data_IF_374236835848
#
_entry.id   IF_374236835848
#
_cell.length_a   1.000
_cell.length_b   1.000
_cell.length_c   1.000
_cell.angle_alpha   90.00
_cell.angle_beta   90.00
_cell.angle_gamma   90.00
#
_symmetry.space_group_name_H-M   'P 1'
#
loop_
_entity.id
_entity.type
_entity.pdbx_description
1 polymer ?
#
# COMPACT_ATOMS: atom_id res chain seq x y z
N UNK A 1 14.85 -20.23 6.88
CA UNK A 1 15.39 -18.91 7.11
C UNK A 1 15.45 -18.17 5.61
N UNK A 2 14.71 -17.09 4.99
CA UNK A 2 15.55 -16.37 4.50
C UNK A 2 17.23 -16.05 4.23
N UNK A 3 17.61 -16.14 3.38
CA UNK A 3 19.22 -15.36 3.24
C UNK A 3 18.61 -13.50 2.59
N UNK A 4 19.28 -12.80 3.69
CA UNK A 4 19.50 -11.79 3.82
C UNK A 4 21.13 -11.28 3.66
N UNK A 5 20.39 -10.02 2.24
CA UNK A 5 21.56 -9.53 1.22
C UNK A 5 21.49 -7.98 1.67
N UNK A 6 22.60 -7.01 1.81
CA UNK A 6 22.46 -5.40 1.27
C UNK A 6 23.78 -4.76 0.69
N UNK A 7 23.26 -4.45 -0.21
CA UNK A 7 23.63 -3.61 -1.23
C UNK A 7 23.77 -1.90 -1.72
N UNK A 8 24.59 -1.36 -1.74
CA UNK A 8 24.33 0.17 -2.67
C UNK A 8 23.83 0.47 -3.73
N UNK A 9 22.44 1.25 -3.82
CA UNK A 9 21.36 0.91 -4.39
C UNK A 9 21.66 2.30 -5.29
N UNK A 10 22.25 3.64 -4.52
CA UNK A 10 22.48 4.81 -5.06
C UNK A 10 22.78 5.76 -4.01
N UNK A 11 22.98 6.96 -4.53
CA UNK A 11 23.10 8.20 -3.35
C UNK A 11 22.34 9.26 -3.60
N UNK A 12 21.19 10.29 -2.84
CA UNK A 12 20.63 10.79 -2.85
C UNK A 12 21.61 12.61 -2.61
N UNK A 13 21.83 13.22 -3.48
CA UNK A 13 22.57 14.80 -3.11
C UNK A 13 22.55 15.38 -2.03
N UNK A 14 23.05 15.73 -0.91
CA UNK A 14 22.35 16.07 0.32
C UNK A 14 21.52 15.35 1.29
N UNK A 15 20.97 14.20 0.91
CA UNK A 15 20.23 13.22 2.05
C UNK A 15 21.02 11.83 2.36
N UNK A 16 21.97 11.36 1.63
CA UNK A 16 22.51 10.18 1.75
C UNK A 16 22.27 9.05 0.70
N UNK A 17 22.62 8.13 1.27
CA UNK A 17 22.68 6.72 0.55
C UNK A 17 21.40 6.06 0.81
N UNK A 18 21.42 5.17 -0.34
CA UNK A 18 19.88 4.30 -0.85
C UNK A 18 20.48 3.18 -0.36
N UNK A 19 20.28 2.07 0.34
CA UNK A 19 20.06 0.78 -0.01
C UNK A 19 19.74 0.01 -0.49
N UNK A 20 20.04 -1.21 -0.92
CA UNK A 20 18.92 -2.04 -1.42
C UNK A 20 18.77 -3.68 -0.18
N UNK A 21 18.22 -3.85 0.21
CA UNK A 21 18.14 -5.13 1.19
C UNK A 21 17.42 -6.50 -0.06
N UNK A 22 18.08 -7.36 0.04
CA UNK A 22 17.54 -8.65 -0.52
C UNK A 22 17.42 -9.53 0.41
N UNK A 23 15.79 -9.96 0.35
CA UNK A 23 15.55 -11.09 1.27
C UNK A 23 15.03 -12.45 0.49
N UNK A 24 15.59 -13.56 0.27
CA UNK A 24 15.69 -14.82 -0.66
C UNK A 24 15.52 -15.64 -0.18
N UNK A 25 14.35 -16.49 -0.57
CA UNK A 25 13.97 -17.82 -0.21
C UNK A 25 14.14 -18.87 -1.01
N UNK A 26 13.79 -20.01 -0.78
CA UNK A 26 14.18 -20.70 -2.16
C UNK A 26 12.93 -21.00 -3.53
N UNK A 27 12.04 -19.97 -3.15
CA UNK A 27 10.79 -19.51 -4.16
C UNK A 27 10.63 -18.31 -4.46
N UNK A 28 10.69 -17.39 -3.50
CA UNK A 28 10.74 -15.92 -3.38
C UNK A 28 11.80 -15.26 -3.15
N UNK A 29 12.00 -14.10 -4.03
CA UNK A 29 13.17 -13.18 -3.81
C UNK A 29 12.48 -11.94 -3.93
N UNK A 30 12.35 -10.94 -2.83
CA UNK A 30 12.15 -9.61 -2.18
C UNK A 30 13.12 -8.40 -2.31
N UNK A 31 13.25 -7.31 -2.67
CA UNK A 31 13.99 -6.33 -3.02
C UNK A 31 13.70 -5.61 -2.23
N UNK A 32 13.82 -4.71 -1.48
CA UNK A 32 13.51 -3.18 -0.49
C UNK A 32 14.38 -2.41 -0.75
N UNK A 33 14.27 -1.13 -0.81
CA UNK A 33 15.30 0.28 -0.87
C UNK A 33 15.06 0.83 0.09
N UNK A 34 15.83 1.72 0.98
CA UNK A 34 15.56 2.21 2.23
C UNK A 34 15.12 3.74 1.98
N UNK A 35 14.87 4.25 0.41
CA UNK A 35 14.16 5.29 0.14
C UNK A 35 12.51 4.90 0.11
N UNK A 36 11.87 5.23 1.20
CA UNK A 36 10.35 5.48 1.10
C UNK A 36 9.68 3.71 1.74
N UNK A 37 11.09 2.89 2.09
CA UNK A 37 10.73 1.61 2.88
C UNK A 37 10.43 1.18 1.37
N UNK A 38 10.58 1.04 -0.11
CA UNK A 38 10.02 0.40 -1.27
C UNK A 38 10.90 -0.86 -1.76
N UNK A 39 9.35 -1.81 -1.85
CA UNK A 39 9.38 -2.91 -2.65
C UNK A 39 9.80 -2.31 -4.04
N UNK A 40 11.19 -2.91 -4.42
CA UNK A 40 11.21 -2.98 -5.78
C UNK A 40 11.02 -3.85 -6.69
N UNK A 41 10.90 -5.08 -6.18
CA UNK A 41 10.82 -6.38 -6.82
C UNK A 41 10.03 -7.40 -6.08
N UNK A 42 9.29 -8.63 -6.14
CA UNK A 42 8.77 -9.12 -6.24
C UNK A 42 8.93 -10.69 -6.96
N UNK A 43 10.12 -11.46 -6.64
CA UNK A 43 10.41 -12.04 -8.07
C UNK A 43 9.97 -13.93 -7.30
N UNK A 44 8.79 -14.45 -8.51
CA UNK A 44 8.40 -15.68 -7.91
C UNK A 44 8.08 -16.99 -9.15
N UNK A 45 7.86 -17.80 -9.06
CA UNK A 45 7.87 -18.79 -10.08
C UNK A 45 6.57 -19.14 -10.04
N UNK A 46 6.15 -19.28 -11.64
CA UNK A 46 5.38 -19.47 -12.23
C UNK A 46 5.23 -21.21 -12.04
N UNK A 47 3.62 -21.62 -12.58
CA UNK A 47 3.99 -23.60 -12.67
C UNK A 47 4.28 -23.74 -13.35
N UNK A 48 4.92 -23.25 -14.61
CA UNK A 48 6.11 -23.90 -15.68
C UNK A 48 7.53 -23.72 -15.20
N UNK A 49 7.96 -23.12 -13.61
CA UNK A 49 9.01 -22.68 -13.18
C UNK A 49 9.69 -21.89 -13.48
N UNK A 50 8.77 -20.38 -14.76
CA UNK A 50 9.37 -19.53 -14.86
C UNK A 50 9.42 -18.58 -13.96
N UNK A 51 10.24 -17.90 -13.33
CA UNK A 51 10.68 -16.48 -12.64
C UNK A 51 10.31 -15.13 -13.16
N UNK A 52 9.38 -14.14 -12.56
CA UNK A 52 8.90 -13.07 -12.82
C UNK A 52 9.13 -12.43 -11.73
N UNK A 53 9.29 -11.47 -12.02
CA UNK A 53 9.06 -10.17 -11.07
C UNK A 53 7.52 -9.51 -11.56
N UNK A 54 6.70 -9.75 -10.25
CA UNK A 54 5.04 -8.99 -10.49
C UNK A 54 4.66 -7.99 -9.82
N UNK A 55 5.83 -6.90 -9.48
CA UNK A 55 5.21 -5.45 -8.86
C UNK A 55 6.15 -4.64 -10.15
N UNK A 56 5.01 -3.57 -10.37
CA UNK A 56 5.93 -2.35 -11.31
C UNK A 56 7.12 -1.51 -10.23
N UNK A 57 7.32 -1.16 -11.17
CA UNK A 57 8.52 -0.05 -10.41
C UNK A 57 9.54 0.40 -11.48
N UNK A 58 10.94 0.65 -10.98
CA UNK A 58 11.86 1.49 -11.75
C UNK A 58 12.95 0.69 -11.56
N UNK A 59 14.01 0.45 -12.84
CA UNK A 59 15.46 0.27 -12.50
C UNK A 59 16.32 0.59 -11.66
N UNK A 60 16.42 2.37 -11.64
CA UNK A 60 17.01 2.60 -10.84
C UNK A 60 16.36 4.20 -9.78
N UNK A 61 17.45 4.69 -9.00
CA UNK A 61 17.49 5.61 -7.61
C UNK A 61 16.25 6.28 -8.63
N UNK A 62 17.01 6.95 -9.65
CA UNK A 62 16.20 8.40 -10.20
C UNK A 62 14.57 8.09 -10.44
N UNK A 63 13.93 7.11 -11.33
CA UNK A 63 13.05 7.14 -11.24
C UNK A 63 12.08 6.57 -9.94
N UNK A 64 12.44 5.86 -9.15
CA UNK A 64 12.18 5.88 -7.60
C UNK A 64 12.06 7.18 -6.59
N UNK A 65 13.22 8.25 -6.67
CA UNK A 65 12.81 9.57 -6.26
C UNK A 65 11.66 11.09 -7.06
N UNK A 66 11.58 10.22 -8.25
CA UNK A 66 10.43 10.96 -9.15
C UNK A 66 9.13 9.98 -8.54
N UNK A 67 8.74 8.88 -8.47
CA UNK A 67 7.72 8.13 -7.92
C UNK A 67 6.20 8.80 -7.82
N UNK A 68 5.83 9.41 -8.69
CA UNK A 68 4.49 10.12 -8.75
C UNK A 68 3.47 9.24 -7.91
N UNK A 69 3.29 7.80 -8.60
CA UNK A 69 2.30 6.46 -8.33
C UNK A 69 2.78 6.14 -7.22
N UNK A 70 4.03 6.12 -6.48
CA UNK A 70 3.76 5.62 -5.18
C UNK A 70 4.45 4.31 -5.44
N UNK A 71 4.84 3.44 -6.57
CA UNK A 71 4.87 2.13 -6.45
C UNK A 71 5.70 1.35 -5.41
N UNK A 72 5.27 0.52 -4.78
CA UNK A 72 5.79 -0.29 -3.91
C UNK A 72 6.08 0.72 -1.90
N UNK A 73 6.16 1.82 -2.37
CA UNK A 73 6.19 2.49 -0.97
C UNK A 73 5.62 2.30 0.17
N UNK A 74 6.05 2.48 1.08
CA UNK A 74 5.25 2.85 2.47
C UNK A 74 4.74 4.23 2.75
N UNK A 75 3.54 4.43 2.41
CA UNK A 75 2.86 5.70 2.59
C UNK A 75 2.61 5.89 4.10
N UNK A 76 2.49 7.34 4.51
CA UNK A 76 2.14 7.67 5.31
C UNK A 76 2.85 9.15 5.80
N UNK A 77 2.59 9.88 7.00
CA UNK A 77 1.50 9.21 8.21
C UNK A 77 0.38 9.07 7.90
N UNK A 78 -0.51 9.41 7.23
CA UNK A 78 -1.68 8.68 6.54
C UNK A 78 -1.86 8.29 5.72
N UNK A 79 -1.89 6.97 5.02
CA UNK A 79 -2.50 6.84 3.83
C UNK A 79 -3.91 6.79 3.12
N UNK A 80 -3.90 7.12 2.47
CA UNK A 80 -5.08 7.67 1.36
C UNK A 80 -5.36 9.23 1.96
N UNK A 81 -6.32 9.65 1.88
CA UNK A 81 -6.95 10.99 1.93
C UNK A 81 -7.52 11.31 2.98
N UNK A 82 -6.98 12.72 3.17
CA UNK A 82 -8.13 13.29 4.26
C UNK A 82 -8.70 14.83 3.50
N UNK A 83 -10.19 14.76 3.58
CA UNK A 83 -10.95 15.28 3.25
C UNK A 83 -10.24 17.13 3.41
N UNK A 84 -10.05 17.89 2.57
CA UNK A 84 -10.20 18.90 2.20
C UNK A 84 -8.45 18.89 2.93
N UNK A 85 -7.49 18.60 3.56
CA UNK A 85 -6.03 18.87 4.11
C UNK A 85 -6.62 18.58 5.40
N UNK A 86 -7.96 19.00 6.26
CA UNK A 86 -8.00 19.30 7.79
C UNK A 86 -8.48 18.21 8.42
N UNK A 87 -8.22 18.37 9.73
CA UNK A 87 -8.76 17.92 10.61
C UNK A 87 -8.24 18.22 12.24
N UNK A 88 -9.01 17.83 13.13
CA UNK A 88 -9.28 18.46 14.24
C UNK A 88 -8.47 17.30 15.61
N UNK A 89 -8.04 17.40 16.11
CA UNK A 89 -7.21 16.84 17.53
C UNK A 89 -6.86 17.73 18.79
N UNK A 90 -7.55 17.23 19.45
CA UNK A 90 -7.05 17.62 20.91
C UNK A 90 -8.16 19.16 20.96
N UNK A 91 -8.98 19.15 20.24
CA UNK A 91 -9.48 20.88 20.05
C UNK A 91 -8.68 21.73 18.92
N UNK A 92 -7.60 21.03 18.61
CA UNK A 92 -6.83 22.28 17.24
C UNK A 92 -7.01 21.94 16.08
N UNK A 93 -7.17 22.63 14.98
CA UNK A 93 -7.46 22.69 13.82
C UNK A 93 -5.86 22.53 13.16
N UNK A 94 -5.77 21.18 12.38
CA UNK A 94 -4.48 21.18 11.72
C UNK A 94 -4.88 21.16 10.16
N UNK A 95 -4.23 22.04 9.43
CA UNK A 95 -4.51 22.04 7.98
C UNK A 95 -3.25 21.72 6.99
N UNK A 96 -3.21 19.94 6.24
CA UNK A 96 -2.18 20.14 5.62
C UNK A 96 -1.98 20.44 4.16
N UNK A 97 -1.11 20.05 3.65
CA UNK A 97 -1.17 20.40 2.23
C UNK A 97 -1.44 20.13 1.07
N UNK A 98 -2.60 20.56 0.01
CA UNK A 98 -3.55 20.03 -0.61
C UNK A 98 -2.68 19.45 -1.65
N UNK A 99 -2.55 18.21 -1.99
CA UNK A 99 -1.81 17.19 -3.04
C UNK A 99 -2.14 16.82 -4.15
N UNK A 100 -4.05 16.71 -3.69
CA UNK A 100 -4.48 15.52 -4.54
C UNK A 100 -5.77 16.25 -4.69
N UNK A 101 -6.15 16.72 -6.27
CA UNK A 101 -7.95 17.75 -6.42
C UNK A 101 -7.59 18.82 -4.30
N UNK A 102 -8.91 18.61 -4.30
CA UNK A 102 -9.40 19.46 -2.62
C UNK A 102 -8.42 18.79 -1.61
N UNK A 103 -8.04 17.62 -1.55
CA UNK A 103 -7.49 17.15 -0.49
C UNK A 103 -5.73 16.76 -0.01
N UNK A 104 -5.92 16.58 1.13
CA UNK A 104 -4.50 15.52 1.46
C UNK A 104 -4.30 13.77 1.00
N UNK A 105 -3.53 13.49 0.24
CA UNK A 105 -3.02 12.55 0.25
C UNK A 105 -1.81 11.68 0.35
N UNK A 106 -1.55 10.61 0.85
CA UNK A 106 -0.51 10.17 1.00
C UNK A 106 0.55 10.42 2.16
N UNK A 107 -0.35 11.37 3.25
CA UNK A 107 0.31 11.83 4.40
C UNK A 107 1.46 13.49 3.77
N UNK A 108 0.87 13.76 2.70
CA UNK A 108 1.36 15.27 2.14
C UNK A 108 2.67 15.26 0.94
N UNK A 109 3.34 16.43 0.58
CA UNK A 109 3.96 16.78 -0.11
C UNK A 109 5.27 15.98 -0.04
N UNK A 110 5.91 15.85 1.25
CA UNK A 110 6.97 14.78 1.11
C UNK A 110 6.80 13.75 2.24
N UNK A 111 5.92 12.85 2.24
CA UNK A 111 5.29 11.76 3.22
C UNK A 111 6.43 10.93 3.13
N UNK A 112 5.57 9.76 3.92
CA UNK A 112 7.21 8.44 4.34
C UNK A 112 7.56 8.00 3.15
N UNK A 113 6.70 7.80 1.84
CA UNK A 113 7.22 7.23 0.83
C UNK A 113 8.44 8.54 -0.14
N UNK A 114 8.84 8.76 0.12
CA UNK A 114 9.93 9.87 -0.30
C UNK A 114 11.09 10.29 0.70
N UNK A 115 11.55 9.93 1.46
CA UNK A 115 12.39 10.15 2.70
C UNK A 115 13.54 8.95 2.96
N UNK A 116 14.60 9.04 3.37
CA UNK A 116 15.62 7.96 3.59
C UNK A 116 15.16 7.58 4.79
N UNK A 117 14.89 5.95 4.60
CA UNK A 117 14.97 5.53 6.69
C UNK A 117 16.12 4.83 6.63
N UNK A 118 15.93 4.88 8.27
CA UNK A 118 17.74 4.05 8.48
C UNK A 118 17.22 2.21 8.65
N UNK A 119 18.16 1.44 8.19
CA UNK A 119 17.89 0.47 8.10
C UNK A 119 18.63 -0.92 8.68
N UNK A 120 18.28 -1.66 9.52
CA UNK A 120 19.15 -3.12 10.14
C UNK A 120 18.74 -4.20 9.82
N UNK A 121 19.74 -5.37 9.52
CA UNK A 121 19.22 -6.26 9.22
C UNK A 121 18.79 -7.00 10.52
N UNK A 122 17.87 -8.00 10.20
CA UNK A 122 17.15 -8.94 11.53
C UNK A 122 16.90 -10.31 10.89
N UNK A 123 16.20 -11.47 11.75
CA UNK A 123 16.30 -11.86 11.61
C UNK A 123 15.37 -12.25 10.24
N UNK A 124 15.55 -12.91 9.07
CA UNK A 124 15.06 -13.50 8.49
C UNK A 124 14.09 -12.30 7.25
N UNK A 125 15.04 -10.84 7.85
CA UNK A 125 14.74 -9.78 7.62
C UNK A 125 15.78 -8.49 7.94
N UNK A 126 14.49 -7.47 6.97
CA UNK A 126 15.41 -5.96 7.47
C UNK A 126 14.26 -5.62 8.33
N UNK A 127 14.64 -4.22 9.22
CA UNK A 127 13.58 -3.20 9.86
C UNK A 127 13.93 -1.72 9.27
N UNK A 128 13.47 -1.47 8.76
CA UNK A 128 13.36 0.06 8.56
C UNK A 128 12.74 1.16 9.60
N UNK A 129 13.79 2.31 9.95
CA UNK A 129 13.39 3.52 10.98
C UNK A 129 13.30 4.55 10.26
N UNK A 130 12.59 5.76 11.26
CA UNK A 130 11.88 6.39 11.07
C UNK A 130 11.56 7.64 11.87
N UNK A 131 12.39 8.52 12.04
CA UNK A 131 11.77 10.05 12.67
C UNK A 131 11.29 10.71 12.25
N UNK A 132 9.82 10.97 12.79
CA UNK A 132 9.51 12.32 11.62
C UNK A 132 8.87 13.25 12.85
N UNK A 133 9.83 14.70 12.84
CA UNK A 133 9.25 15.66 13.88
C UNK A 133 8.41 16.17 13.78
N UNK A 134 7.92 17.09 15.20
CA UNK A 134 6.76 17.41 14.98
C UNK A 134 6.58 18.72 14.25
N UNK A 135 5.14 18.52 13.76
CA UNK A 135 5.01 19.31 12.40
C UNK A 135 5.74 19.05 11.44
N UNK A 136 6.59 17.96 11.05
CA UNK A 136 6.40 17.07 9.56
C UNK A 136 4.79 17.30 9.02
N UNK A 137 5.22 17.87 7.92
CA UNK A 137 3.91 17.82 6.84
C UNK A 137 2.00 18.75 7.33
N UNK A 138 2.99 19.45 8.48
CA UNK A 138 2.01 20.05 9.69
C UNK A 138 1.11 18.65 10.10
N UNK A 139 1.78 17.64 10.57
CA UNK A 139 0.84 16.80 11.51
C UNK A 139 1.68 17.52 13.38
N UNK A 140 0.86 17.26 14.12
CA UNK A 140 1.47 17.06 15.43
C UNK A 140 2.33 15.89 15.73
N UNK A 141 2.84 15.99 16.78
CA UNK A 141 3.86 15.08 17.49
C UNK A 141 5.13 14.60 16.52
N UNK A 142 6.19 14.33 17.59
CA UNK A 142 7.10 13.44 16.58
C UNK A 142 6.70 12.22 16.45
N UNK A 143 6.92 11.53 15.64
CA UNK A 143 6.17 10.16 15.58
C UNK A 143 7.71 9.57 14.76
N UNK A 144 7.94 8.08 16.08
CA UNK A 144 8.91 6.91 15.54
C UNK A 144 8.17 6.10 14.96
N UNK A 145 8.53 6.14 13.79
CA UNK A 145 7.71 4.88 12.99
C UNK A 145 8.99 3.92 12.88
N UNK A 146 8.74 2.40 12.76
CA UNK A 146 9.39 1.50 11.60
C UNK A 146 8.11 0.37 11.24
N UNK A 147 9.21 0.19 10.01
CA UNK A 147 8.74 -1.05 8.91
C UNK A 147 9.62 -2.43 8.90
N UNK A 148 9.30 -3.57 9.76
CA UNK A 148 9.95 -4.72 9.79
C UNK A 148 9.53 -5.33 8.24
N UNK A 149 10.04 -6.21 7.37
CA UNK A 149 10.09 -7.01 6.21
C UNK A 149 10.72 -8.47 6.41
N UNK A 150 9.92 -9.39 6.56
CA UNK A 150 10.59 -10.66 6.93
C UNK A 150 10.10 -11.83 5.99
N UNK A 151 11.14 -12.66 5.24
CA UNK A 151 10.78 -13.39 4.16
C UNK A 151 10.51 -15.01 5.32
N UNK A 152 9.80 -15.58 5.34
CA UNK A 152 9.76 -17.04 5.79
C UNK A 152 8.95 -18.24 4.69
N UNK A 153 9.75 -18.61 3.76
CA UNK A 153 8.91 -19.82 2.72
C UNK A 153 8.47 -18.91 1.85
N UNK A 154 7.21 -18.95 1.29
CA UNK A 154 6.60 -17.81 0.22
C UNK A 154 6.14 -16.62 0.98
N UNK A 155 6.08 -16.83 2.46
CA UNK A 155 5.35 -15.39 2.90
C UNK A 155 6.22 -14.27 3.52
N UNK A 156 5.70 -13.02 2.88
CA UNK A 156 6.20 -11.91 2.91
C UNK A 156 5.56 -11.62 4.29
N UNK A 157 6.25 -11.09 5.85
CA UNK A 157 5.35 -10.08 6.34
C UNK A 157 5.92 -9.28 6.57
N UNK A 158 4.99 -8.08 6.73
CA UNK A 158 5.26 -6.14 6.77
C UNK A 158 4.56 -5.91 8.03
N UNK A 159 5.30 -5.59 8.88
CA UNK A 159 5.06 -5.19 10.36
C UNK A 159 5.29 -4.16 10.68
N UNK A 160 3.99 -2.96 10.75
CA UNK A 160 4.36 -1.38 11.29
C UNK A 160 4.44 -1.45 13.01
N UNK A 161 5.05 -0.55 13.20
CA UNK A 161 5.34 0.28 14.45
C UNK A 161 5.25 1.72 14.41
N UNK A 162 4.07 1.93 15.31
CA UNK A 162 4.61 3.62 15.84
C UNK A 162 4.39 4.26 16.72
N UNK A 163 5.24 5.39 17.64
CA UNK A 163 5.36 5.53 18.50
C UNK A 163 5.36 7.48 18.49
N UNK A 164 4.18 8.15 19.37
CA UNK A 164 4.12 10.04 19.12
C UNK A 164 4.09 10.13 20.34
N UNK A 165 4.71 11.43 19.98
CA UNK A 165 4.96 12.27 21.54
C UNK A 165 3.78 12.82 21.62
N UNK A 166 2.55 13.14 21.02
CA UNK A 166 1.48 13.91 21.16
C UNK A 166 0.26 13.09 20.30
N UNK A 167 -1.06 13.08 20.06
CA UNK A 167 -1.60 12.80 19.77
C UNK A 167 -1.84 13.16 18.79
N UNK A 168 -2.01 12.23 17.46
CA UNK A 168 -2.07 12.20 15.84
C UNK A 168 -2.67 11.10 15.07
N UNK A 169 -3.13 11.29 14.39
CA UNK A 169 -3.41 10.40 13.34
C UNK A 169 -2.04 9.55 12.24
N UNK A 170 -2.46 8.60 12.62
CA UNK A 170 -1.59 7.68 12.28
C UNK A 170 -1.91 6.09 11.41
N UNK A 171 -1.94 6.00 9.77
CA UNK A 171 -1.95 5.11 8.88
C UNK A 171 -1.18 5.29 8.10
N UNK A 172 -0.60 4.01 8.11
CA UNK A 172 0.85 3.35 7.15
C UNK A 172 0.49 1.97 6.58
N UNK A 173 0.46 1.78 5.29
CA UNK A 173 0.28 1.25 4.05
C UNK A 173 1.37 0.78 3.45
N UNK A 174 1.72 -0.37 2.74
CA UNK A 174 2.48 -0.12 1.56
C UNK A 174 1.71 -0.09 0.17
N UNK A 175 2.12 0.27 -0.61
CA UNK A 175 1.68 0.71 -1.98
C UNK A 175 1.93 -0.42 -3.34
N UNK A 176 2.15 -1.47 -3.37
CA UNK A 176 2.40 -2.04 -4.26
C UNK A 176 1.55 -2.78 -5.24
N UNK A 177 1.91 -2.53 -6.28
CA UNK A 177 1.56 -2.44 -7.90
C UNK A 177 1.41 -4.16 -7.77
N UNK A 178 0.80 -4.86 -7.91
CA UNK A 178 1.10 -6.12 -8.36
C UNK A 178 0.43 -6.38 -10.36
N UNK A 179 1.27 -7.53 -10.80
CA UNK A 179 0.89 -8.07 -11.96
C UNK A 179 1.14 -9.45 -11.77
N UNK A 180 0.56 -10.60 -11.97
CA UNK A 180 0.71 -12.21 -11.56
C UNK A 180 1.27 -12.55 -12.74
N UNK A 181 0.89 -12.15 -13.94
CA UNK A 181 1.45 -12.43 -15.36
C UNK A 181 2.99 -11.98 -15.13
N UNK A 182 3.60 -10.81 -14.62
CA UNK A 182 4.97 -10.18 -14.62
C UNK A 182 4.39 -8.99 -14.72
N UNK A 183 5.29 -8.16 -14.26
CA UNK A 183 6.03 -6.86 -14.34
C UNK A 183 5.63 -6.47 -16.21
N UNK A 184 5.03 -5.21 -16.27
CA UNK A 184 4.99 -5.27 -18.13
C UNK A 184 4.17 -5.73 -18.73
N UNK A 185 3.53 -6.76 -18.50
CA UNK A 185 1.87 -7.22 -18.79
C UNK A 185 0.69 -6.30 -19.13
N UNK A 186 0.31 -6.38 -20.35
CA UNK A 186 -0.40 -5.29 -20.81
C UNK A 186 -1.92 -4.82 -19.51
N UNK A 187 -2.66 -5.55 -19.20
CA UNK A 187 -3.15 -5.15 -17.87
C UNK A 187 -3.67 -6.43 -16.76
N UNK A 188 -4.32 -6.50 -16.02
CA UNK A 188 -5.32 -7.56 -15.31
C UNK A 188 -6.53 -8.04 -15.27
N UNK A 189 -6.90 -8.21 -16.71
CA UNK A 189 -8.56 -8.57 -16.91
C UNK A 189 -8.39 -10.01 -16.70
N UNK A 190 -7.88 -10.68 -17.14
CA UNK A 190 -7.73 -12.30 -16.73
C UNK A 190 -7.05 -12.67 -15.05
N UNK A 191 -6.81 -11.84 -14.38
CA UNK A 191 -6.74 -12.37 -12.92
C UNK A 191 -7.79 -12.23 -12.19
N UNK A 192 -8.09 -13.36 -11.58
CA UNK A 192 -9.00 -13.43 -10.72
C UNK A 192 -9.37 -12.91 -9.42
N UNK A 193 -9.95 -12.03 -8.73
CA UNK A 193 -10.01 -11.70 -7.71
C UNK A 193 -11.03 -12.29 -6.68
N UNK A 194 -10.82 -12.01 -5.25
CA UNK A 194 -11.61 -12.63 -4.09
C UNK A 194 -11.70 -11.60 -2.61
N UNK A 195 -12.12 -10.74 -2.14
CA UNK A 195 -12.17 -9.74 -1.15
C UNK A 195 -13.19 -10.50 -0.31
N UNK A 196 -12.85 -10.45 0.78
CA UNK A 196 -13.78 -11.19 1.97
C UNK A 196 -14.02 -10.38 3.01
N UNK A 197 -15.16 -9.08 2.03
CA UNK A 197 -15.06 -7.86 3.09
C UNK A 197 -17.06 -7.81 2.94
N UNK A 198 -17.95 -7.61 3.77
CA UNK A 198 -19.57 -7.48 3.48
C UNK A 198 -19.72 -6.93 3.16
N UNK A 199 -18.90 -5.05 3.47
CA UNK A 199 -19.22 -4.17 2.84
C UNK A 199 -18.46 -2.78 2.41
N UNK A 200 -18.48 -2.07 1.67
CA UNK A 200 -17.39 -0.94 1.30
C UNK A 200 -17.57 0.32 1.51
N UNK A 201 -16.79 1.12 1.26
CA UNK A 201 -17.25 2.61 1.19
C UNK A 201 -17.34 3.13 0.28
N UNK A 202 -18.35 3.82 0.30
CA UNK A 202 -18.83 4.51 -1.07
C UNK A 202 -18.03 6.18 -0.96
N UNK A 203 -17.68 6.48 -2.31
CA UNK A 203 -17.00 7.48 -2.74
C UNK A 203 -17.66 8.66 -3.38
N UNK A 204 -17.42 10.00 -3.25
CA UNK A 204 -17.71 11.39 -4.01
C UNK A 204 -16.78 11.21 -4.91
N UNK A 205 -17.29 12.45 -5.43
CA UNK A 205 -16.46 12.82 -6.96
C UNK A 205 -15.22 12.93 -6.77
N UNK A 206 -14.58 13.92 -5.70
CA UNK A 206 -12.98 13.88 -5.16
C UNK A 206 -12.57 12.57 -4.03
N UNK A 207 -13.45 11.28 -4.34
CA UNK A 207 -13.03 10.14 -3.67
C UNK A 207 -12.54 10.17 -2.25
N UNK A 208 -13.45 11.25 -1.83
CA UNK A 208 -13.60 11.29 -0.26
C UNK A 208 -14.65 10.39 0.43
N UNK A 209 -14.80 9.36 1.14
CA UNK A 209 -15.69 8.61 1.51
C UNK A 209 -16.89 9.21 2.27
N UNK A 210 -18.70 8.74 1.32
CA UNK A 210 -19.34 9.26 1.95
C UNK A 210 -19.96 9.57 3.38
N UNK A 211 -19.41 8.72 4.53
CA UNK A 211 -19.93 8.47 5.23
C UNK A 211 -20.77 7.32 5.74
N UNK A 212 -21.13 6.66 4.92
CA UNK A 212 -22.02 5.52 4.45
C UNK A 212 -21.24 4.71 4.44
N UNK A 213 -21.75 3.07 4.85
CA UNK A 213 -20.83 2.10 4.74
C UNK A 213 -22.04 1.00 3.79
N UNK A 214 -21.98 0.74 2.42
CA UNK A 214 -22.34 -0.14 2.08
C UNK A 214 -22.42 -1.80 1.81
N UNK A 215 -23.64 -2.69 1.83
CA UNK A 215 -23.37 -4.12 1.36
C UNK A 215 -22.55 -4.30 0.42
N UNK A 216 -22.00 -4.81 -0.06
CA UNK A 216 -21.53 -5.65 -1.16
C UNK A 216 -22.41 -6.29 -1.79
N UNK A 217 -23.39 -6.84 -1.66
CA UNK A 217 -24.25 -7.61 -2.05
C UNK A 217 -25.35 -7.53 -3.17
N UNK A 218 -25.43 -7.84 -4.83
CA UNK A 218 -25.97 -7.50 -5.42
C UNK A 218 -25.50 -6.55 -5.91
N UNK A 219 -24.46 -5.62 -6.09
CA UNK A 219 -23.17 -4.68 -6.63
C UNK A 219 -22.01 -5.11 -7.52
N UNK A 220 -21.42 -4.44 -8.22
CA UNK A 220 -20.33 -5.06 -8.80
C UNK A 220 -18.73 -4.74 -7.83
N UNK A 221 -19.66 -4.44 -6.79
CA UNK A 221 -18.59 -4.82 -5.51
C UNK A 221 -18.57 -5.70 -4.67
N UNK A 222 -19.19 -6.78 -5.00
CA UNK A 222 -19.32 -8.07 -4.76
C UNK A 222 -18.35 -8.98 -4.87
N UNK A 223 -17.69 -8.86 -4.43
CA UNK A 223 -16.23 -9.86 -4.67
C UNK A 223 -16.37 -11.00 -3.25
N UNK A 224 -16.78 -11.00 -3.02
CA UNK A 224 -17.20 -12.36 -1.78
C UNK A 224 -16.45 -13.86 -2.25
N UNK A 225 -16.73 -13.60 -3.56
CA UNK A 225 -16.15 -15.11 -4.41
C UNK A 225 -15.02 -15.03 -5.58
N UNK A 226 -14.50 -15.55 -6.12
CA UNK A 226 -13.73 -15.39 -7.00
C UNK A 226 -14.25 -14.95 -8.40
N UNK A 227 -14.02 -13.97 -8.97
CA UNK A 227 -14.44 -13.47 -10.20
C UNK A 227 -13.26 -12.38 -11.05
N UNK A 228 -13.40 -13.08 -12.66
CA UNK A 228 -12.60 -12.44 -13.24
C UNK A 228 -12.24 -10.62 -12.94
N UNK A 229 -11.59 -9.79 -12.89
CA UNK A 229 -11.33 -8.60 -12.97
C UNK A 229 -12.22 -7.70 -14.35
N UNK A 230 -11.52 -8.62 -15.47
CA UNK A 230 -11.71 -7.71 -16.49
C UNK A 230 -13.44 -7.71 -17.29
N UNK A 231 -13.91 -8.67 -16.81
CA UNK A 231 -15.25 -8.39 -16.84
C UNK A 231 -16.16 -7.34 -15.39
N UNK A 232 -15.20 -7.92 -14.49
CA UNK A 232 -16.07 -6.76 -13.72
C UNK A 232 -15.66 -5.53 -13.88
N UNK A 233 -14.54 -4.88 -14.28
CA UNK A 233 -14.18 -3.37 -14.28
C UNK A 233 -15.28 -2.50 -14.98
N UNK A 234 -15.87 -3.62 -16.38
CA UNK A 234 -17.06 -2.92 -17.32
C UNK A 234 -18.58 -2.21 -16.14
N UNK A 235 -18.37 -3.19 -14.84
CA UNK A 235 -19.66 -3.05 -13.95
C UNK A 235 -19.71 -1.81 -13.06
N UNK A 236 -18.12 -2.12 -12.49
CA UNK A 236 -17.99 -0.63 -11.50
C UNK A 236 -18.54 0.63 -12.06
N UNK A 237 -18.94 1.57 -11.08
CA UNK A 237 -18.50 2.78 -11.94
C UNK A 237 -17.55 3.92 -11.78
N UNK A 238 -17.21 4.59 -12.97
CA UNK A 238 -16.47 5.33 -13.19
C UNK A 238 -14.76 4.41 -13.61
N UNK A 239 -14.01 4.74 -13.52
CA UNK A 239 -12.86 4.19 -14.18
C UNK A 239 -12.34 3.09 -13.91
N UNK A 240 -12.89 2.24 -13.03
CA UNK A 240 -12.40 1.14 -11.99
C UNK A 240 -12.54 1.20 -10.68
N UNK A 241 -12.17 0.18 -9.89
CA UNK A 241 -12.07 -0.05 -8.35
C UNK A 241 -10.79 1.49 -7.92
N UNK A 242 -11.35 1.90 -7.38
CA UNK A 242 -10.40 2.42 -5.83
C UNK A 242 -11.00 2.91 -4.70
N UNK A 243 -11.94 1.80 -4.18
CA UNK A 243 -12.44 1.69 -2.35
C UNK A 243 -11.87 0.75 -1.88
N UNK A 244 -12.64 1.28 -0.99
CA UNK A 244 -12.02 0.81 0.74
C UNK A 244 -13.23 -0.30 0.63
N UNK A 245 -12.51 -1.64 0.83
CA UNK A 245 -13.21 -2.63 1.35
C UNK A 245 -13.28 -2.97 2.90
N UNK A 246 -14.07 -3.18 3.65
CA UNK A 246 -14.38 -2.99 5.44
C UNK A 246 -14.32 -4.52 5.73
N UNK A 247 -13.34 -4.88 6.15
CA UNK A 247 -13.19 -6.43 6.54
C UNK A 247 -13.97 -6.40 7.89
N UNK A 248 -14.57 -7.56 7.88
CA UNK A 248 -15.48 -8.18 9.08
C UNK A 248 -13.73 -8.02 10.64
N UNK A 249 -14.44 -7.53 11.13
CA UNK A 249 -13.79 -7.87 12.58
C UNK A 249 -13.81 -8.75 13.78
N UNK A 250 -12.55 -9.79 13.49
CA UNK A 250 -12.72 -10.59 14.65
C UNK A 250 -12.76 -9.91 15.86
N UNK A 251 -13.17 -11.00 16.83
CA UNK A 251 -13.44 -10.55 18.18
C UNK A 251 -12.03 -9.86 19.27
N UNK A 252 -11.13 -10.17 18.27
CA UNK A 252 -9.70 -9.39 18.47
C UNK A 252 -9.41 -8.89 17.64
N UNK A 253 -9.14 -7.61 17.50
CA UNK A 253 -8.14 -6.68 16.56
C UNK A 253 -7.41 -6.76 15.82
N UNK A 254 -6.15 -7.51 16.53
CA UNK A 254 -4.63 -8.30 16.56
C UNK A 254 -4.91 -9.30 15.92
N UNK A 255 -5.48 -9.96 15.62
CA UNK A 255 -6.05 -11.38 14.96
C UNK A 255 -5.87 -10.83 13.57
N UNK A 256 -4.88 -11.72 12.64
CA UNK A 256 -4.35 -11.81 11.74
C UNK A 256 -5.71 -12.67 10.91
N UNK A 257 -5.61 -12.44 9.71
CA UNK A 257 -6.59 -12.74 8.97
C UNK A 257 -6.72 -12.44 7.32
N UNK A 258 -7.03 -13.59 6.82
CA UNK A 258 -6.91 -13.60 5.23
C UNK A 258 -8.12 -12.50 4.90
N UNK A 259 -7.56 -11.75 3.90
CA UNK A 259 -9.08 -10.43 3.55
C UNK A 259 -9.06 -10.18 2.18
N UNK A 260 -7.83 -10.82 1.09
CA UNK A 260 -7.83 -10.81 -0.37
C UNK A 260 -7.14 -12.09 -1.01
N UNK A 261 -7.51 -12.39 -2.47
CA UNK A 261 -6.52 -13.45 -2.82
C UNK A 261 -6.96 -12.72 -4.46
N UNK A 262 -6.07 -13.00 -4.96
CA UNK A 262 -6.12 -13.04 -6.35
C UNK A 262 -4.92 -14.15 -7.07
N UNK A 263 -5.42 -14.55 -8.17
CA UNK A 263 -4.91 -15.88 -8.68
C UNK A 263 -4.89 -15.45 -10.64
N UNK A 264 -3.83 -15.75 -10.77
CA UNK A 264 -3.72 -15.73 -12.15
C UNK A 264 -3.42 -17.05 -13.21
N UNK A 265 -4.52 -17.48 -13.87
CA UNK A 265 -5.08 -18.52 -14.28
C UNK A 265 -3.37 -19.08 -14.87
N UNK A 266 -3.02 -18.19 -15.88
CA UNK A 266 -2.23 -18.65 -16.81
C UNK A 266 -0.74 -18.68 -16.29
N UNK A 267 -0.32 -17.99 -15.42
CA UNK A 267 1.08 -18.40 -14.76
C UNK A 267 0.77 -19.17 -13.27
N UNK A 268 -0.04 -19.73 -12.88
CA UNK A 268 -0.32 -20.38 -11.57
C UNK A 268 -0.14 -19.79 -10.66
N UNK A 269 0.28 -18.44 -10.61
CA UNK A 269 0.89 -17.52 -9.22
C UNK A 269 -0.64 -17.18 -8.54
N UNK A 270 -0.42 -16.94 -7.45
CA UNK A 270 -1.07 -16.53 -6.39
C UNK A 270 -0.87 -15.28 -5.63
N UNK A 271 -1.19 -14.55 -4.89
CA UNK A 271 -1.30 -13.45 -4.16
C UNK A 271 -2.05 -14.02 -3.06
N UNK A 272 -1.77 -13.73 -1.72
CA UNK A 272 -3.35 -13.75 -0.99
C UNK A 272 -2.54 -12.53 0.12
N UNK A 273 -3.83 -11.99 0.67
CA UNK A 273 -3.44 -10.80 1.58
C UNK A 273 -3.73 -11.04 2.81
N UNK A 274 -3.05 -11.12 4.22
CA UNK A 274 -3.76 -11.50 5.56
C UNK A 274 -3.07 -9.77 6.03
N UNK A 275 -4.33 -9.29 7.16
CA UNK A 275 -4.27 -7.82 7.78
C UNK A 275 -4.87 -8.54 9.07
N UNK A 276 -4.36 -7.36 10.20
CA UNK A 276 -4.60 -6.79 11.04
C UNK A 276 -5.70 -5.65 11.11
N UNK A 277 -5.67 -5.37 10.00
CA UNK A 277 -6.25 -3.92 9.66
C UNK A 277 -8.12 -3.73 9.21
N UNK A 278 -8.81 -3.12 9.76
CA UNK A 278 -9.80 -2.82 9.94
C UNK A 278 -10.53 -2.74 7.94
N UNK A 279 -9.39 -2.25 7.23
CA UNK A 279 -10.11 -2.14 5.81
C UNK A 279 -9.16 -2.67 4.92
N UNK A 280 -9.08 -2.50 3.50
CA UNK A 280 -8.35 -2.97 2.37
C UNK A 280 -8.58 -2.06 1.62
N UNK A 281 -7.81 -1.39 0.78
CA UNK A 281 -8.31 -0.21 -0.63
C UNK A 281 -7.68 -1.30 -1.73
N UNK A 282 -8.36 -1.63 -2.70
CA UNK A 282 -8.54 -2.28 -4.09
C UNK A 282 -8.49 -1.41 -4.80
N UNK A 283 -7.32 -1.02 -5.63
CA UNK A 283 -6.88 -0.09 -6.73
C UNK A 283 -6.81 -0.80 -8.08
N UNK A 284 -7.17 -0.09 -9.23
CA UNK A 284 -7.00 -1.36 -10.45
C UNK A 284 -6.15 -0.46 -11.14
N UNK A 285 -5.13 0.08 -10.78
CA UNK A 285 -4.13 1.06 -11.73
C UNK A 285 -5.20 2.58 -12.81
N UNK A 286 -6.20 2.59 -12.59
CA UNK A 286 -6.76 3.65 -13.26
C UNK A 286 -6.28 4.81 -13.68
N UNK A 287 -5.21 5.32 -12.95
CA UNK A 287 -4.24 6.62 -13.47
C UNK A 287 -3.15 6.07 -14.05
N UNK A 288 -2.66 5.08 -14.64
CA UNK A 288 -1.79 4.70 -15.13
C UNK A 288 -2.11 4.85 -16.60
N UNK A 289 -1.37 5.61 -17.22
CA UNK A 289 -1.64 6.13 -18.75
C UNK A 289 -0.69 6.10 -20.00
N UNK A 290 0.62 4.94 -19.26
CA UNK A 290 1.47 4.29 -20.46
C UNK A 290 3.22 5.40 -20.38
N UNK A 291 2.63 6.78 -19.85
CA UNK A 291 3.41 7.48 -20.23
C UNK A 291 4.92 7.37 -19.11
N UNK A 292 4.80 6.24 -18.80
CA UNK A 292 6.09 6.16 -17.76
C UNK A 292 6.90 4.86 -18.54
N UNK A 293 8.31 5.33 -18.49
CA UNK A 293 9.07 4.07 -18.48
C UNK A 293 9.50 3.01 -17.04
N UNK A 294 8.70 2.16 -16.85
CA UNK A 294 8.84 1.11 -15.63
C UNK A 294 10.33 0.26 -16.43
N UNK A 295 10.00 -0.69 -15.32
CA UNK A 295 11.33 -1.39 -15.55
C UNK A 295 11.69 -2.22 -16.72
N UNK A 296 13.00 -2.43 -16.91
CA UNK A 296 13.23 -3.24 -18.63
C UNK A 296 12.85 -2.14 -19.61
N UNK A 297 12.19 -0.81 -19.61
CA UNK A 297 11.50 0.42 -20.81
C UNK A 297 10.07 0.05 -20.21
N UNK A 298 9.17 -1.12 -19.88
CA UNK A 298 7.68 -1.25 -20.17
C UNK A 298 7.28 -0.10 -19.69
N UNK A 299 5.89 -0.14 -20.38
CA UNK A 299 5.07 0.89 -20.21
C UNK A 299 4.02 0.17 -19.29
N UNK A 300 3.57 1.29 -18.52
CA UNK A 300 2.51 0.79 -17.48
C UNK A 300 1.24 1.39 -17.56
N UNK A 301 0.04 0.85 -18.81
CA UNK A 301 -1.22 1.83 -19.64
C UNK A 301 -1.87 1.45 -18.05
N UNK A 302 -2.95 2.26 -18.08
CA UNK A 302 -4.45 2.03 -17.50
C UNK A 302 -4.99 0.28 -16.96
N UNK A 303 -4.86 -0.49 -15.99
CA UNK A 303 -5.47 -1.31 -15.76
C UNK A 303 -4.16 -2.24 -15.86
N UNK A 304 -2.93 -1.80 -15.85
CA UNK A 304 -1.85 -3.04 -15.93
C UNK A 304 -1.69 -3.51 -14.64
N UNK A 305 -1.97 -3.14 -13.89
CA UNK A 305 -1.81 -3.71 -12.40
C UNK A 305 -3.15 -3.42 -11.37
N UNK A 306 -2.76 -4.05 -9.79
CA UNK A 306 -4.05 -3.63 -9.08
C UNK A 306 -3.24 -3.56 -7.77
N UNK A 307 -3.50 -2.83 -6.52
CA UNK A 307 -2.88 -2.93 -5.29
C UNK A 307 -4.00 -3.29 -4.06
N UNK A 308 -3.50 -3.73 -3.52
CA UNK A 308 -4.23 -4.41 -2.01
C UNK A 308 -3.61 -3.64 -0.93
N UNK A 309 -4.27 -2.13 -0.82
CA UNK A 309 -3.55 -1.66 0.51
C UNK A 309 -4.01 -1.74 1.73
N UNK A 310 -3.67 -2.83 2.57
CA UNK A 310 -4.56 -2.98 3.94
C UNK A 310 -4.58 -1.45 4.85
N UNK A 311 -5.48 -0.91 5.47
CA UNK A 311 -5.10 -0.01 5.86
C UNK A 311 -6.47 0.29 6.67
N UNK A 312 -6.18 1.26 7.64
CA UNK A 312 -7.67 1.81 8.40
C UNK A 312 -8.30 2.76 7.37
N UNK A 313 -9.46 2.96 7.81
CA UNK A 313 -10.64 3.61 7.34
C UNK A 313 -10.12 5.17 6.07
N UNK A 314 -10.15 4.88 4.99
CA UNK A 314 -9.80 6.64 4.70
C UNK A 314 -10.55 7.74 5.40
N UNK A 315 -9.89 8.85 5.32
CA UNK A 315 -10.94 10.26 6.37
C UNK A 315 -11.48 9.87 7.47
N UNK A 316 -10.96 8.58 8.11
CA UNK A 316 -11.48 8.87 9.55
C UNK A 316 -11.14 9.32 10.64
N UNK A 317 -10.01 10.25 10.38
CA UNK A 317 -10.02 11.48 11.55
C UNK A 317 -11.25 12.37 11.71
N UNK A 318 -11.90 12.16 9.76
CA UNK A 318 -12.79 13.17 10.18
C UNK A 318 -14.61 12.30 10.14
N UNK A 319 -14.63 10.72 10.06
CA UNK A 319 -15.88 10.43 9.99
C UNK A 319 -16.09 9.60 11.62
N UNK A 320 -17.33 10.26 12.16
CA UNK A 320 -18.18 9.47 13.10
C UNK A 320 -18.30 8.22 13.65
N UNK A 321 -18.27 7.11 12.20
CA UNK A 321 -18.51 5.67 12.24
C UNK A 321 -17.39 4.79 11.74
N UNK A 322 -15.81 5.51 11.93
CA UNK A 322 -14.62 4.85 11.68
C UNK A 322 -14.96 3.85 13.22
N UNK A 323 -14.32 2.94 13.08
CA UNK A 323 -13.98 1.52 13.85
C UNK A 323 -12.36 2.24 14.39
N UNK A 324 -12.57 3.19 15.39
CA UNK A 324 -11.48 3.57 16.82
C UNK A 324 -10.87 2.62 17.77
N UNK A 325 -9.65 2.34 16.66
CA UNK A 325 -9.20 1.33 18.00
C UNK A 325 -9.28 2.19 20.00
N UNK A 326 -9.36 1.63 19.96
CA UNK A 326 -9.73 1.73 22.04
C UNK A 326 -7.95 1.53 22.36
N UNK A 327 -7.63 3.20 22.63
CA UNK A 327 -5.98 3.01 23.66
C UNK A 327 -5.05 2.86 22.76
N UNK A 328 -5.25 4.10 22.51
CA UNK A 328 -3.37 4.41 22.34
C UNK A 328 -3.35 5.87 21.83
N UNK A 329 -2.49 6.54 22.30
CA UNK A 329 -2.33 8.09 22.04
C UNK A 329 -2.50 8.30 20.69
N UNK A 330 -2.69 7.63 19.79
CA UNK A 330 -2.60 7.43 18.49
C UNK A 330 -4.22 7.48 18.10
N UNK A 331 -4.33 8.35 17.75
CA UNK A 331 -6.33 8.69 16.63
C UNK A 331 -5.73 7.43 15.17
N UNK A 332 -6.19 6.25 15.25
CA UNK A 332 -6.65 5.63 14.18
C UNK A 332 -6.57 6.43 13.13
#
# INVERSE_FOLDING_TARGET
>A
MALVLMEEFGEVPGEGRVQKWILKSSNITVEIITLGCIITAIKCKGKNGEVNDIVLGYDDLEGYLANPKYFGAVVGRVANRIAKGRFVVDGKDYQLAINNGPNSLHGGLRGFSKVIWGSEGVEGGVRLTLTSPDGDQNYPGEVQASVTYTLEGDTLSIQYQARSTRTTPINLTNHSYFNLAGQGSADIYDHEVSINAPTYLPVDDVMIPTGEVRPVEHTPFDLRRPVLIGPRLKEVPGPGFDHNFCLSSPGDAWTVRVCARVFHPASGRVVEVSTTQPGVQFYTANFLDGSFKGKGGASYPKHSAFCLETQNWPDAVNQVRCPLRPRSPMLC
#
